data_IF_833370359966
#
_entry.id   IF_833370359966
#
_cell.length_a   1.000
_cell.length_b   1.000
_cell.length_c   1.000
_cell.angle_alpha   90.00
_cell.angle_beta   90.00
_cell.angle_gamma   90.00
#
_symmetry.space_group_name_H-M   'P 1'
#
loop_
_entity.id
_entity.type
_entity.pdbx_description
1 polymer ?
#
# COMPACT_ATOMS: atom_id res chain seq x y z
N UNK A 1 -0.52 6.97 32.65
CA UNK A 1 -0.15 8.42 32.03
C UNK A 1 -0.53 8.88 31.59
N UNK A 2 -0.92 10.04 31.41
CA UNK A 2 -2.04 10.67 29.99
C UNK A 2 -0.59 11.51 29.36
N UNK A 3 0.03 11.31 28.37
CA UNK A 3 1.37 11.48 27.80
C UNK A 3 1.61 13.58 27.56
N UNK A 4 0.04 13.99 28.07
CA UNK A 4 0.12 15.29 28.03
C UNK A 4 0.95 16.16 28.92
N UNK A 5 1.43 15.57 29.89
CA UNK A 5 2.33 16.20 30.51
C UNK A 5 3.55 16.27 31.14
N UNK A 6 4.18 15.90 30.19
CA UNK A 6 5.66 15.54 30.20
C UNK A 6 6.16 17.28 29.52
N UNK A 7 6.92 18.30 30.70
CA UNK A 7 7.14 19.56 29.98
C UNK A 7 8.51 18.93 29.09
N UNK A 8 9.43 19.78 28.33
CA UNK A 8 10.88 19.37 27.56
C UNK A 8 11.54 19.63 28.39
N UNK A 9 11.20 20.30 29.27
CA UNK A 9 12.38 20.62 30.73
C UNK A 9 12.62 19.87 31.74
N UNK A 10 11.87 18.79 31.88
CA UNK A 10 12.35 17.52 32.88
C UNK A 10 12.80 16.38 32.16
N UNK A 11 13.42 16.59 31.02
CA UNK A 11 13.94 15.55 29.82
C UNK A 11 15.45 15.78 30.74
N UNK A 12 16.03 14.10 30.75
CA UNK A 12 17.35 14.51 31.61
C UNK A 12 18.11 14.81 30.54
N UNK A 13 19.58 15.18 30.05
CA UNK A 13 20.45 15.55 29.25
C UNK A 13 20.91 14.10 28.48
N UNK A 14 20.86 12.72 29.25
CA UNK A 14 21.04 11.47 29.22
C UNK A 14 20.22 11.24 27.53
N UNK A 15 18.70 11.15 28.00
CA UNK A 15 17.78 11.18 26.52
C UNK A 15 17.50 11.68 25.91
N UNK A 16 18.13 13.44 26.25
CA UNK A 16 17.91 14.52 25.26
C UNK A 16 19.41 13.64 24.00
N UNK A 17 20.24 13.95 24.72
CA UNK A 17 21.68 13.23 23.88
C UNK A 17 21.38 11.99 23.18
N UNK A 18 20.87 10.93 23.66
CA UNK A 18 20.59 9.74 22.80
C UNK A 18 19.57 9.68 22.11
N UNK A 19 19.20 10.78 22.01
CA UNK A 19 17.46 10.80 20.93
C UNK A 19 18.14 11.59 19.65
N UNK A 20 19.62 12.75 19.81
CA UNK A 20 20.22 13.84 19.12
C UNK A 20 20.01 12.73 17.45
N UNK A 21 20.90 11.82 17.13
CA UNK A 21 20.40 10.99 16.24
C UNK A 21 19.29 10.85 15.31
N UNK A 22 17.98 10.57 16.11
CA UNK A 22 17.15 10.76 15.19
C UNK A 22 16.39 12.19 15.18
N UNK A 23 16.74 13.14 15.28
CA UNK A 23 16.21 14.67 15.18
C UNK A 23 17.06 14.80 13.87
N UNK A 24 16.24 15.28 12.79
CA UNK A 24 17.09 14.82 11.68
C UNK A 24 17.12 16.65 11.02
N UNK A 25 17.76 17.01 10.39
CA UNK A 25 18.07 18.57 9.79
C UNK A 25 17.58 18.42 8.71
N UNK A 26 16.60 20.11 8.00
CA UNK A 26 16.29 19.93 6.55
C UNK A 26 17.30 19.39 5.69
N UNK A 27 18.45 19.95 6.19
CA UNK A 27 19.65 19.19 4.97
C UNK A 27 19.43 17.72 5.21
N UNK A 28 19.58 16.84 6.10
CA UNK A 28 19.43 15.95 6.09
C UNK A 28 18.24 15.14 5.26
N UNK A 29 17.27 15.87 5.32
CA UNK A 29 15.95 15.85 5.05
C UNK A 29 16.09 16.64 3.69
N UNK A 30 16.30 16.95 3.12
CA UNK A 30 16.90 17.35 1.69
C UNK A 30 17.33 16.55 0.29
N UNK A 31 18.78 15.99 1.71
CA UNK A 31 19.54 14.72 0.75
C UNK A 31 18.88 13.23 0.72
N UNK A 32 18.11 13.14 2.09
CA UNK A 32 16.79 11.73 1.69
C UNK A 32 16.10 12.08 0.39
N UNK A 33 15.36 13.33 0.14
CA UNK A 33 14.73 13.68 -0.76
C UNK A 33 14.79 13.41 -2.55
N UNK A 34 16.06 14.09 -2.48
CA UNK A 34 17.26 13.60 -3.66
C UNK A 34 17.46 11.98 -3.85
N UNK A 35 17.94 11.68 -2.83
CA UNK A 35 18.51 9.89 -2.95
C UNK A 35 17.19 9.64 -3.25
N UNK A 36 16.11 9.96 -2.84
CA UNK A 36 14.33 9.30 -3.18
C UNK A 36 14.01 9.12 -4.32
N UNK A 37 14.32 10.49 -4.96
CA UNK A 37 13.85 10.89 -6.62
C UNK A 37 15.15 10.54 -7.47
N UNK A 38 16.36 10.24 -7.17
CA UNK A 38 16.95 9.55 -7.77
C UNK A 38 17.20 8.10 -8.20
N UNK A 39 16.75 7.30 -7.20
CA UNK A 39 16.41 6.19 -7.13
C UNK A 39 14.50 5.84 -8.02
N UNK A 40 13.74 6.71 -7.94
CA UNK A 40 12.74 6.96 -8.91
C UNK A 40 12.77 7.18 -10.31
N UNK A 41 14.06 7.97 -10.49
CA UNK A 41 14.25 8.10 -11.57
C UNK A 41 15.05 6.80 -12.67
N UNK A 42 15.53 6.33 -11.48
CA UNK A 42 16.27 4.82 -11.61
C UNK A 42 15.07 3.59 -11.76
N UNK A 43 13.96 3.89 -11.29
CA UNK A 43 12.85 2.91 -11.38
C UNK A 43 12.11 3.24 -12.33
N UNK A 44 11.25 4.06 -13.16
CA UNK A 44 11.41 4.19 -14.40
C UNK A 44 11.81 4.03 -15.33
N UNK A 45 12.89 3.64 -15.62
CA UNK A 45 13.55 3.29 -16.79
C UNK A 45 13.46 1.56 -16.47
N UNK A 46 13.18 0.61 -17.58
CA UNK A 46 13.41 -1.05 -17.10
C UNK A 46 14.87 -0.88 -17.59
N UNK A 47 15.88 -0.21 -17.76
CA UNK A 47 17.18 -0.94 -18.28
C UNK A 47 17.86 -0.27 -17.13
N UNK A 48 17.60 0.39 -16.13
CA UNK A 48 18.22 0.41 -14.75
C UNK A 48 17.06 0.02 -13.70
N UNK A 49 15.88 -0.21 -13.46
CA UNK A 49 15.19 -0.69 -12.53
C UNK A 49 15.74 -1.62 -11.83
N UNK A 50 17.00 -2.50 -11.68
CA UNK A 50 17.07 -3.55 -10.93
C UNK A 50 18.30 -3.13 -9.99
N UNK A 51 19.05 -1.72 -10.37
CA UNK A 51 19.86 -0.76 -9.89
C UNK A 51 19.11 -0.31 -8.84
N UNK A 52 17.30 -0.06 -9.18
CA UNK A 52 16.82 0.85 -8.09
C UNK A 52 16.85 0.30 -7.30
N UNK A 53 16.63 0.60 -5.55
CA UNK A 53 16.03 0.46 -4.69
C UNK A 53 14.57 0.94 -4.75
N UNK A 54 14.15 1.50 -5.59
CA UNK A 54 12.58 2.21 -5.54
C UNK A 54 12.04 1.77 -6.94
N UNK A 55 10.91 0.48 -6.99
CA UNK A 55 11.02 -0.14 -8.24
C UNK A 55 9.72 0.83 -9.56
N UNK A 56 9.57 1.42 -9.00
CA UNK A 56 8.16 1.97 -9.35
C UNK A 56 7.31 1.35 -10.76
N UNK A 57 7.11 0.48 -10.67
CA UNK A 57 5.70 -0.28 -11.00
C UNK A 57 4.47 0.24 -11.68
N UNK A 58 4.52 -0.04 -13.11
CA UNK A 58 3.53 0.69 -13.29
C UNK A 58 2.21 -0.03 -13.14
N UNK A 59 1.45 0.68 -12.89
CA UNK A 59 -0.25 0.01 -12.70
C UNK A 59 -1.14 0.12 -13.40
N UNK A 60 -0.72 0.70 -15.07
CA UNK A 60 -1.68 0.74 -16.44
C UNK A 60 -2.51 1.32 -16.38
N UNK A 61 -3.15 2.33 -14.53
CA UNK A 61 -4.66 2.99 -14.32
C UNK A 61 -3.84 4.63 -14.67
N UNK A 62 -4.45 4.89 -15.97
CA UNK A 62 -4.53 6.35 -16.58
C UNK A 62 -5.10 7.71 -15.99
N UNK A 63 -6.60 6.92 -16.15
CA UNK A 63 -7.79 7.85 -15.80
C UNK A 63 -7.40 8.06 -13.83
N UNK A 64 -7.78 9.34 -13.31
CA UNK A 64 -7.90 9.52 -12.42
C UNK A 64 -9.68 9.91 -12.31
N UNK A 65 -10.38 9.40 -11.37
CA UNK A 65 -12.18 9.69 -11.24
C UNK A 65 -12.62 10.93 -11.40
N UNK A 66 -13.83 11.22 -12.21
CA UNK A 66 -14.17 12.59 -12.80
C UNK A 66 -15.49 12.91 -12.26
N UNK A 67 -15.77 12.35 -11.44
CA UNK A 67 -16.90 12.34 -10.36
C UNK A 67 -17.99 11.99 -11.58
N UNK A 68 -18.23 11.55 -12.71
CA UNK A 68 -19.07 11.08 -13.59
C UNK A 68 -19.18 9.37 -13.89
N UNK A 69 -19.28 8.71 -13.47
CA UNK A 69 -18.94 7.45 -12.83
C UNK A 69 -19.88 6.76 -12.26
N UNK A 70 -20.96 5.58 -13.00
CA UNK A 70 -21.68 5.09 -12.78
C UNK A 70 -21.58 3.88 -12.77
N UNK A 71 -22.53 3.05 -11.85
CA UNK A 71 -22.60 1.80 -12.44
C UNK A 71 -23.04 1.10 -10.80
N UNK A 72 -22.46 -0.49 -10.77
CA UNK A 72 -22.50 -0.89 -9.77
C UNK A 72 -21.75 -1.95 -10.04
N UNK A 73 -20.57 -2.12 -9.08
CA UNK A 73 -18.98 -2.61 -8.93
C UNK A 73 -19.07 -3.43 -7.71
N UNK A 74 -17.99 -4.43 -7.79
CA UNK A 74 -17.67 -5.52 -6.85
C UNK A 74 -16.39 -4.96 -6.76
N UNK A 75 -15.58 -4.66 -5.84
CA UNK A 75 -14.33 -4.70 -4.86
C UNK A 75 -14.39 -5.61 -4.14
N UNK A 76 -12.65 -6.55 -4.15
CA UNK A 76 -12.14 -7.40 -3.19
C UNK A 76 -10.65 -6.64 -2.68
N UNK A 77 -10.73 -6.75 -1.40
CA UNK A 77 -9.58 -6.19 -0.62
C UNK A 77 -8.86 -7.19 0.24
N UNK A 78 -7.82 -7.85 -0.75
CA UNK A 78 -6.80 -8.73 0.51
C UNK A 78 -5.76 -7.90 0.58
N UNK A 79 -5.55 -8.13 2.03
CA UNK A 79 -4.41 -7.79 2.26
C UNK A 79 -3.23 -8.08 3.95
N UNK A 80 -4.48 -9.28 4.55
CA UNK A 80 -3.96 -9.86 5.72
C UNK A 80 -4.70 -10.48 5.99
N UNK A 81 -4.94 -11.46 7.22
CA UNK A 81 -5.29 -12.65 7.92
C UNK A 81 -7.31 -12.38 7.74
N UNK A 82 -7.48 -11.49 7.35
CA UNK A 82 -8.72 -10.87 6.55
C UNK A 82 -9.07 -9.93 5.44
N UNK A 83 -9.95 -10.66 4.99
CA UNK A 83 -10.33 -9.49 3.31
C UNK A 83 -12.00 -9.10 3.25
N UNK A 84 -12.14 -8.12 2.34
CA UNK A 84 -13.20 -7.35 2.55
C UNK A 84 -13.70 -7.59 1.11
N UNK A 85 -14.88 -7.54 1.00
CA UNK A 85 -15.60 -8.00 -0.36
C UNK A 85 -16.87 -6.64 0.19
N UNK A 86 -16.96 -5.85 -0.88
CA UNK A 86 -17.58 -4.22 -1.29
C UNK A 86 -18.38 -4.50 -2.75
N UNK A 87 -19.90 -4.28 -2.03
CA UNK A 87 -20.61 -3.65 -2.97
C UNK A 87 -20.70 -2.17 -3.28
N UNK A 88 -20.62 -1.78 -4.49
CA UNK A 88 -19.98 -0.16 -4.65
C UNK A 88 -21.09 0.15 -5.38
N UNK A 89 -21.74 1.44 -5.14
CA UNK A 89 -22.32 1.45 -6.22
C UNK A 89 -22.53 3.35 -6.31
N UNK A 90 -22.21 3.25 -7.53
CA UNK A 90 -21.68 5.15 -8.30
C UNK A 90 -22.68 5.17 -9.10
N UNK A 91 -23.31 6.95 -8.59
CA UNK A 91 -24.02 7.74 -9.57
C UNK A 91 -23.04 8.64 -9.24
N UNK A 92 -22.33 9.18 -10.15
CA UNK A 92 -21.52 10.56 -10.26
C UNK A 92 -20.68 10.76 -9.21
N UNK A 93 -21.53 11.91 -8.33
CA UNK A 93 -20.89 12.46 -7.06
C UNK A 93 -21.79 11.92 -5.68
N UNK A 94 -22.14 10.86 -6.25
CA UNK A 94 -22.92 10.24 -5.07
C UNK A 94 -22.48 8.80 -5.14
N UNK A 95 -22.38 8.23 -4.05
CA UNK A 95 -22.09 6.69 -3.85
C UNK A 95 -22.95 6.10 -2.69
N UNK A 96 -23.13 4.65 -2.48
CA UNK A 96 -23.39 3.65 -2.03
C UNK A 96 -22.58 2.79 -1.85
N UNK A 97 -22.42 2.20 -0.35
CA UNK A 97 -21.20 0.92 -0.76
C UNK A 97 -21.78 0.27 0.79
N UNK A 98 -21.77 -1.19 0.38
CA UNK A 98 -22.03 -2.09 1.38
C UNK A 98 -20.57 -3.17 1.35
N UNK A 99 -20.67 -3.69 2.36
CA UNK A 99 -19.53 -4.52 2.72
C UNK A 99 -19.89 -5.48 3.61
N UNK A 100 -18.72 -6.58 3.22
CA UNK A 100 -18.58 -7.92 4.56
C UNK A 100 -17.19 -8.17 4.79
N UNK A 101 -16.37 -8.58 5.58
CA UNK A 101 -15.33 -8.94 5.99
C UNK A 101 -15.38 -10.38 6.36
N UNK A 102 -14.63 -11.11 5.73
CA UNK A 102 -14.57 -12.54 5.53
C UNK A 102 -12.87 -13.22 6.17
N UNK A 103 -12.98 -14.17 7.09
CA UNK A 103 -11.55 -14.39 7.22
C UNK A 103 -10.84 -15.05 6.53
N UNK A 104 -9.49 -15.52 6.14
CA UNK A 104 -9.37 -16.02 5.67
C UNK A 104 -8.42 -17.14 7.19
N UNK A 105 -8.98 -18.42 7.10
CA UNK A 105 -8.23 -19.59 7.55
C UNK A 105 -6.30 -19.14 7.59
N UNK A 106 -5.57 -19.86 9.01
CA UNK A 106 -4.69 -19.92 8.78
C UNK A 106 -3.78 -20.78 8.21
N UNK A 107 -4.51 -22.21 8.09
CA UNK A 107 -4.55 -23.51 7.44
C UNK A 107 -4.89 -23.16 5.44
N UNK A 108 -5.28 -22.07 5.45
CA UNK A 108 -6.23 -21.59 3.63
C UNK A 108 -4.32 -20.73 3.63
N UNK A 109 -4.20 -19.88 4.38
CA UNK A 109 -2.77 -18.68 4.18
C UNK A 109 -1.58 -19.62 3.91
N UNK A 110 -1.30 -20.45 4.24
CA UNK A 110 -0.26 -21.77 4.40
C UNK A 110 -0.59 -22.89 3.51
N UNK A 111 -1.60 -22.78 2.98
CA UNK A 111 -2.07 -23.98 2.32
C UNK A 111 -1.90 -24.05 0.59
N UNK A 112 -2.41 -24.93 -0.27
CA UNK A 112 -2.14 -24.45 -2.00
C UNK A 112 -3.05 -23.09 -2.45
N UNK A 113 -2.35 -21.91 -3.58
CA UNK A 113 -2.56 -21.14 -3.94
C UNK A 113 -4.62 -21.50 -4.00
N UNK A 114 -5.08 -22.51 -5.26
CA UNK A 114 -6.29 -22.96 -5.78
C UNK A 114 -7.12 -22.90 -4.31
N UNK A 115 -6.66 -23.60 -3.27
CA UNK A 115 -7.87 -23.38 -2.01
C UNK A 115 -7.96 -21.73 -1.43
N UNK A 116 -6.93 -20.84 -1.64
CA UNK A 116 -6.99 -19.52 -0.99
C UNK A 116 -8.40 -18.94 -1.88
N UNK A 117 -8.18 -18.94 -3.42
CA UNK A 117 -9.05 -18.48 -4.55
C UNK A 117 -10.12 -19.23 -4.66
N UNK A 118 -9.72 -20.32 -4.15
CA UNK A 118 -11.36 -20.78 -4.11
C UNK A 118 -12.27 -20.60 -3.24
N UNK A 119 -11.49 -20.32 -1.79
CA UNK A 119 -12.58 -19.92 -0.39
C UNK A 119 -12.83 -18.48 -0.86
N UNK A 120 -12.12 -17.65 -1.50
CA UNK A 120 -12.67 -15.99 -1.74
C UNK A 120 -13.23 -15.90 -3.17
N UNK A 121 -13.39 -16.74 -3.60
CA UNK A 121 -14.60 -16.83 -4.94
C UNK A 121 -16.10 -17.77 -3.86
N UNK A 122 -15.64 -18.38 -3.24
CA UNK A 122 -17.06 -18.88 -2.77
C UNK A 122 -17.94 -17.79 -1.87
N UNK A 123 -16.18 -17.15 -1.11
CA UNK A 123 -16.79 -15.47 -0.12
C UNK A 123 -17.61 -14.48 -1.32
N UNK A 124 -17.15 -14.20 -2.14
CA UNK A 124 -17.76 -13.31 -3.24
C UNK A 124 -19.38 -13.49 -4.09
N UNK A 125 -19.24 -15.24 -4.25
CA UNK A 125 -20.62 -15.80 -4.26
C UNK A 125 -22.01 -16.02 -3.16
N UNK A 126 -21.60 -15.86 -1.95
CA UNK A 126 -22.45 -15.85 -0.70
C UNK A 126 -22.86 -14.58 -0.60
N UNK A 127 -21.59 -13.74 -0.88
CA UNK A 127 -22.02 -12.36 -1.14
C UNK A 127 -22.62 -11.36 -1.88
N UNK A 128 -22.23 -12.01 -2.92
CA UNK A 128 -23.19 -11.57 -4.29
C UNK A 128 -24.77 -12.08 -4.01
N UNK A 129 -24.86 -13.20 -3.72
CA UNK A 129 -25.93 -13.99 -3.47
C UNK A 129 -26.98 -13.01 -2.67
N UNK A 130 -26.40 -13.00 -1.27
CA UNK A 130 -26.87 -11.99 -0.12
C UNK A 130 -27.47 -10.50 -0.76
N UNK A 131 -26.69 -10.04 -1.39
CA UNK A 131 -26.72 -8.57 -2.23
C UNK A 131 -27.91 -8.55 -3.23
N UNK A 132 -28.61 -9.91 -3.51
CA UNK A 132 -29.31 -9.69 -4.83
C UNK A 132 -28.43 -9.48 -5.97
N UNK A 133 -27.67 -9.93 -6.06
CA UNK A 133 -26.93 -9.03 -7.55
C UNK A 133 -26.16 -10.26 -8.03
N UNK A 134 -26.19 -11.83 -7.74
CA UNK A 134 -25.40 -12.87 -8.80
C UNK A 134 -25.57 -12.97 -9.94
N UNK A 135 -26.79 -12.24 -10.27
CA UNK A 135 -26.94 -12.43 -11.83
C UNK A 135 -26.44 -11.58 -12.42
N UNK A 136 -25.98 -10.61 -12.45
CA UNK A 136 -26.10 -9.15 -12.37
C UNK A 136 -24.08 -8.42 -13.28
N UNK A 137 -23.99 -10.01 -13.91
CA UNK A 137 -22.39 -10.04 -13.90
C UNK A 137 -21.30 -8.62 -13.81
N UNK A 138 -21.32 -8.15 -12.59
CA UNK A 138 -20.72 -7.21 -12.01
C UNK A 138 -19.16 -7.26 -12.32
N UNK A 139 -18.27 -5.81 -12.86
CA UNK A 139 -16.96 -5.34 -12.82
C UNK A 139 -16.60 -5.76 -11.48
N UNK A 140 -15.44 -6.99 -11.09
CA UNK A 140 -14.47 -6.55 -10.08
C UNK A 140 -13.33 -6.02 -10.08
N UNK A 141 -13.03 -4.87 -9.01
CA UNK A 141 -11.65 -4.58 -8.87
C UNK A 141 -11.05 -5.63 -7.92
N UNK A 142 -10.05 -5.70 -7.87
CA UNK A 142 -9.36 -6.76 -6.98
C UNK A 142 -7.75 -6.06 -6.69
N UNK A 143 -8.24 -5.37 -4.99
CA UNK A 143 -7.33 -4.68 -4.59
C UNK A 143 -6.38 -5.76 -3.57
N UNK A 144 -5.35 -5.97 -4.49
CA UNK A 144 -4.36 -7.24 -3.60
C UNK A 144 -2.84 -6.82 -3.41
N UNK A 145 -2.75 -6.44 -1.73
CA UNK A 145 -1.75 -5.73 -1.10
C UNK A 145 -0.48 -7.43 -1.35
N UNK A 146 0.02 -7.34 -2.26
CA UNK A 146 0.82 -8.22 -2.04
C UNK A 146 2.15 -7.64 -3.26
N UNK A 147 3.47 -8.00 -3.23
CA UNK A 147 4.27 -7.38 -4.04
C UNK A 147 4.16 -8.23 -5.59
N UNK A 148 3.06 -7.41 -6.67
CA UNK A 148 2.86 -7.73 -7.92
C UNK A 148 3.87 -7.65 -9.07
N UNK A 149 4.51 -7.91 -9.58
CA UNK A 149 4.71 -7.37 -11.23
C UNK A 149 3.22 -7.20 -11.87
N UNK A 150 2.99 -6.65 -12.03
CA UNK A 150 1.85 -6.29 -13.16
C UNK A 150 2.10 -5.87 -14.50
N UNK A 151 1.40 -6.76 -15.16
CA UNK A 151 1.79 -6.62 -16.72
C UNK A 151 0.57 -6.17 -17.69
N UNK A 152 -0.25 -5.79 -17.27
CA UNK A 152 -1.39 -5.40 -17.67
C UNK A 152 -2.53 -4.64 -16.78
N UNK A 153 -3.37 -3.74 -16.67
CA UNK A 153 -4.73 -3.92 -16.00
C UNK A 153 -5.31 -5.11 -15.58
N UNK A 154 -5.89 -5.94 -16.03
CA UNK A 154 -6.06 -7.19 -15.44
C UNK A 154 -4.93 -8.13 -15.49
N UNK A 155 -3.90 -8.52 -14.98
CA UNK A 155 -2.84 -8.90 -14.78
C UNK A 155 -1.88 -8.60 -13.86
N UNK A 156 -1.44 -10.01 -13.17
CA UNK A 156 -0.75 -9.33 -12.18
C UNK A 156 0.23 -10.71 -11.56
N UNK A 157 1.42 -10.97 -11.57
CA UNK A 157 2.22 -11.57 -11.56
C UNK A 157 2.56 -11.54 -10.15
N UNK A 158 2.46 -12.16 -9.03
CA UNK A 158 2.95 -12.50 -7.83
C UNK A 158 4.25 -12.47 -7.98
N UNK A 159 5.29 -12.02 -7.13
CA UNK A 159 6.57 -12.17 -6.92
C UNK A 159 7.00 -12.71 -5.46
N UNK A 160 6.36 -12.62 -4.42
CA UNK A 160 6.76 -12.99 -3.11
C UNK A 160 5.59 -12.60 -2.32
N UNK A 161 5.35 -13.68 -1.10
CA UNK A 161 3.92 -13.56 0.03
C UNK A 161 4.80 -12.68 0.84
N UNK A 162 4.23 -12.09 1.80
CA UNK A 162 4.38 -11.58 3.18
C UNK A 162 2.94 -11.31 4.12
N UNK A 163 3.36 -10.67 4.80
CA UNK A 163 2.28 -10.70 5.75
C UNK A 163 1.51 -11.73 6.24
N UNK A 164 2.47 -13.12 6.79
CA UNK A 164 2.59 -14.77 6.85
C UNK A 164 1.39 -15.25 6.12
N UNK A 165 1.24 -15.27 4.88
CA UNK A 165 1.35 -15.78 3.65
C UNK A 165 1.93 -16.50 3.43
N UNK A 166 2.03 -17.92 2.88
CA UNK A 166 2.74 -18.70 2.24
C UNK A 166 2.19 -19.50 1.46
N UNK A 167 1.27 -19.09 0.36
CA UNK A 167 0.48 -20.14 -0.42
C UNK A 167 1.00 -20.75 -1.63
N UNK A 168 0.83 -22.34 -1.62
CA UNK A 168 2.20 -22.94 -2.55
C UNK A 168 1.36 -22.44 -3.66
N UNK A 169 2.42 -22.71 -5.13
CA UNK A 169 1.89 -22.91 -6.41
C UNK A 169 1.06 -21.66 -6.75
N UNK A 170 1.45 -20.26 -5.87
CA UNK A 170 0.57 -19.09 -6.22
C UNK A 170 2.49 -17.95 -6.55
N UNK A 171 3.54 -17.82 -6.12
CA UNK A 171 4.26 -17.11 -6.66
C UNK A 171 4.87 -17.64 -8.06
N UNK A 172 4.94 -16.47 -8.74
CA UNK A 172 5.24 -16.86 -10.26
C UNK A 172 3.93 -16.82 -11.16
N UNK A 173 2.86 -16.86 -10.70
CA UNK A 173 1.34 -17.60 -11.35
C UNK A 173 0.94 -15.61 -11.27
N UNK A 174 -0.19 -15.55 -12.28
CA UNK A 174 -1.09 -14.45 -12.20
C UNK A 174 -2.27 -14.86 -11.41
N UNK A 175 -2.26 -14.10 -10.51
CA UNK A 175 -3.42 -13.86 -9.62
C UNK A 175 -5.04 -13.42 -9.91
N UNK A 176 -4.87 -12.91 -11.01
CA UNK A 176 -6.45 -12.57 -11.58
C UNK A 176 -6.65 -13.60 -12.23
N UNK A 177 -5.73 -14.29 -13.24
CA UNK A 177 -6.15 -15.87 -13.91
C UNK A 177 -6.60 -16.72 -12.44
N UNK A 178 -5.76 -16.81 -11.76
CA UNK A 178 -6.28 -17.45 -10.46
C UNK A 178 -7.51 -17.38 -10.20
N UNK A 179 -7.67 -16.19 -9.45
CA UNK A 179 -9.31 -15.70 -9.22
C UNK A 179 -10.07 -15.74 -10.15
N UNK A 180 -10.05 -15.64 -11.11
CA UNK A 180 -10.76 -15.99 -12.47
C UNK A 180 -11.69 -17.34 -12.83
N UNK A 181 -10.18 -18.50 -12.64
CA UNK A 181 -10.47 -19.90 -12.79
C UNK A 181 -11.48 -20.00 -11.71
N UNK A 182 -10.81 -19.50 -10.48
CA UNK A 182 -12.11 -20.04 -8.94
C UNK A 182 -13.34 -19.55 -9.02
N UNK A 183 -13.72 -18.39 -9.84
CA UNK A 183 -15.10 -17.54 -10.21
C UNK A 183 -16.03 -18.33 -11.24
N UNK A 184 -15.37 -19.01 -12.33
CA UNK A 184 -15.58 -19.88 -13.33
C UNK A 184 -16.37 -21.40 -12.92
N UNK A 185 -15.81 -21.44 -11.77
CA UNK A 185 -15.98 -22.83 -11.08
C UNK A 185 -17.95 -22.59 -10.31
N UNK A 186 -18.34 -22.01 -10.31
CA UNK A 186 -19.73 -20.99 -9.70
C UNK A 186 -20.51 -20.49 -10.72
N UNK A 187 -21.68 -21.26 -10.98
CA UNK A 187 -22.67 -21.38 -11.79
C UNK A 187 -23.54 -20.47 -11.33
N UNK A 188 -23.39 -20.42 -10.06
CA UNK A 188 -24.72 -18.92 -9.42
C UNK A 188 -24.20 -17.65 -9.90
N UNK A 189 -22.71 -17.09 -9.64
CA UNK A 189 -22.41 -16.14 -10.62
C UNK A 189 -22.21 -15.75 -11.22
N UNK A 190 -22.23 -14.58 -11.61
CA UNK A 190 -21.10 -14.02 -12.90
C UNK A 190 -20.51 -12.49 -12.62
N UNK A 191 -19.13 -12.36 -12.43
CA UNK A 191 -18.03 -11.59 -11.98
C UNK A 191 -16.95 -11.67 -12.80
N UNK A 192 -16.68 -10.08 -13.53
CA UNK A 192 -15.52 -10.02 -14.73
C UNK A 192 -14.60 -9.34 -13.97
N UNK A 193 -13.49 -10.05 -13.73
CA UNK A 193 -12.33 -9.55 -13.05
C UNK A 193 -11.45 -7.98 -13.70
N UNK A 194 -11.79 -7.26 -13.53
CA UNK A 194 -11.36 -5.91 -14.30
C UNK A 194 -10.33 -5.34 -14.23
N UNK A 195 -10.04 -5.29 -12.96
CA UNK A 195 -8.96 -4.49 -12.73
C UNK A 195 -7.80 -5.32 -11.69
N UNK A 196 -6.23 -5.33 -11.13
CA UNK A 196 -5.97 -5.57 -10.05
C UNK A 196 -4.97 -4.46 -9.85
N UNK A 197 -5.04 -3.95 -8.90
CA UNK A 197 -4.61 -2.75 -7.94
C UNK A 197 -3.59 -3.05 -6.73
N UNK A 198 -2.84 -2.23 -6.49
CA UNK A 198 -2.22 -1.68 -4.99
C UNK A 198 -3.32 -1.33 -4.36
N UNK A 199 -3.24 -1.29 -2.53
CA UNK A 199 -3.94 -0.48 -1.83
C UNK A 199 -3.46 1.07 -1.76
N UNK A 200 -2.14 1.18 -2.11
CA UNK A 200 -1.90 2.43 -2.31
C UNK A 200 -2.48 3.06 -3.44
N UNK A 201 -2.43 2.58 -4.63
CA UNK A 201 -3.44 2.76 -6.01
C UNK A 201 -5.23 2.82 -5.35
N UNK A 202 -5.67 2.02 -4.90
CA UNK A 202 -6.70 1.87 -4.74
C UNK A 202 -7.46 3.09 -3.47
N UNK A 203 -6.11 4.09 -2.35
CA UNK A 203 -6.35 5.03 -1.99
C UNK A 203 -6.44 6.21 -2.70
N UNK A 204 -5.23 5.85 -3.46
CA UNK A 204 -5.09 7.23 -4.28
C UNK A 204 -6.17 7.50 -4.95
N UNK A 205 -6.93 6.30 -5.86
CA UNK A 205 -8.24 6.79 -6.23
C UNK A 205 -9.10 7.32 -5.34
N UNK A 206 -9.66 6.62 -4.09
CA UNK A 206 -10.89 6.54 -3.47
C UNK A 206 -10.56 8.05 -2.74
N UNK A 207 -9.66 8.95 -2.85
CA UNK A 207 -8.78 9.88 -2.22
C UNK A 207 -8.99 11.22 -3.61
N UNK A 208 -8.94 10.53 -4.71
CA UNK A 208 -9.36 11.62 -6.42
C UNK A 208 -10.52 11.71 -6.64
N UNK A 209 -11.23 10.76 -6.26
CA UNK A 209 -12.73 10.67 -6.61
C UNK A 209 -13.69 11.69 -5.95
N UNK A 210 -13.10 11.95 -4.32
CA UNK A 210 -13.90 13.43 -3.44
C UNK A 210 -12.72 14.48 -4.23
N UNK A 211 -11.56 14.60 -4.05
CA UNK A 211 -10.71 15.72 -4.06
C UNK A 211 -10.11 15.68 -6.07
N UNK A 212 -9.99 15.89 -6.96
CA UNK A 212 -9.25 16.30 -8.07
C UNK A 212 -8.18 16.54 -8.11
N UNK A 213 -7.58 16.74 -6.68
CA UNK A 213 -6.36 17.91 -7.02
C UNK A 213 -5.16 16.80 -5.67
N UNK A 214 -6.16 15.79 -5.92
CA UNK A 214 -5.18 14.58 -4.92
C UNK A 214 -4.49 13.74 -5.73
N UNK A 215 -3.21 13.68 -6.00
CA UNK A 215 -2.03 13.05 -6.93
C UNK A 215 -1.50 11.75 -6.81
N UNK A 216 -1.47 11.76 -5.11
CA UNK A 216 -0.58 11.05 -4.12
C UNK A 216 -1.47 10.30 -3.25
N UNK A 217 -1.43 8.69 -3.09
CA UNK A 217 -1.70 8.03 -2.54
C UNK A 217 -0.01 7.60 -1.30
N UNK A 218 -1.15 7.59 0.16
CA UNK A 218 0.48 7.20 0.96
C UNK A 218 -0.68 6.16 1.90
N UNK A 219 0.32 4.91 1.58
CA UNK A 219 -0.43 4.21 3.00
C UNK A 219 0.98 3.99 4.15
N UNK A 220 0.48 4.63 5.68
CA UNK A 220 1.46 4.32 6.78
C UNK A 220 0.40 3.46 7.77
N UNK A 221 1.26 1.98 8.48
CA UNK A 221 0.20 1.58 8.75
C UNK A 221 1.36 0.32 9.38
N UNK A 222 0.85 -1.14 9.27
CA UNK A 222 1.96 -2.10 9.17
C UNK A 222 3.05 -1.93 8.05
N UNK A 223 3.04 -1.82 7.49
CA UNK A 223 3.76 -1.13 6.31
C UNK A 223 3.76 0.24 5.52
N UNK A 224 4.71 0.59 4.81
CA UNK A 224 4.80 1.80 4.45
C UNK A 224 4.94 1.61 2.65
N UNK A 225 3.78 2.38 1.83
CA UNK A 225 4.56 2.09 0.24
C UNK A 225 3.52 3.78 0.49
N UNK A 226 3.74 4.26 -1.02
CA UNK A 226 3.22 5.61 -2.35
C UNK A 226 3.25 5.25 -3.29
N UNK A 227 2.40 5.26 -3.97
CA UNK A 227 2.14 5.87 -5.70
C UNK A 227 1.76 7.53 -5.77
N UNK A 228 1.72 7.30 -7.22
CA UNK A 228 1.56 9.01 -7.44
C UNK A 228 1.61 9.16 -8.78
N UNK A 229 0.68 9.87 -9.44
CA UNK A 229 -0.04 10.53 -11.16
C UNK A 229 1.74 10.66 -11.35
N UNK A 230 2.31 10.03 -12.63
CA UNK A 230 3.07 10.25 -13.31
C UNK A 230 3.06 10.45 -14.73
N UNK A 231 3.75 11.72 -15.23
CA UNK A 231 3.43 11.90 -16.90
C UNK A 231 4.07 10.67 -17.72
N UNK A 232 3.53 9.92 -18.51
CA UNK A 232 4.18 8.75 -19.61
C UNK A 232 5.25 9.07 -20.14
N UNK A 233 5.42 10.15 -20.40
CA UNK A 233 7.03 10.66 -21.01
C UNK A 233 7.77 10.19 -20.23
N UNK A 234 7.95 10.70 -18.64
CA UNK A 234 8.80 9.90 -17.99
C UNK A 234 8.74 7.91 -17.76
N UNK A 235 7.81 7.73 -18.22
CA UNK A 235 8.16 6.36 -17.60
C UNK A 235 8.71 5.54 -19.29
N UNK A 236 9.90 4.91 -19.10
CA UNK A 236 10.60 5.00 -20.53
C UNK A 236 10.21 3.22 -20.49
N UNK A 237 9.61 3.20 -22.25
CA UNK A 237 9.52 2.08 -22.52
C UNK A 237 7.61 1.69 -22.50
N UNK A 238 7.20 2.93 -21.67
CA UNK A 238 5.64 2.51 -21.58
C UNK A 238 4.75 1.72 -22.33
N UNK A 239 4.16 0.90 -21.79
CA UNK A 239 3.22 -0.22 -23.09
C UNK A 239 1.68 0.14 -22.89
N UNK A 240 1.29 0.98 -22.20
CA UNK A 240 0.10 1.02 -22.31
C UNK A 240 -0.54 2.31 -23.34
N UNK A 241 -1.70 2.72 -22.81
CA UNK A 241 -2.34 3.92 -24.18
C UNK A 241 -1.51 5.13 -24.17
N UNK A 242 -0.86 5.31 -24.99
CA UNK A 242 0.48 6.42 -25.05
C UNK A 242 -0.71 7.65 -25.64
N UNK A 243 -1.78 7.83 -25.89
CA UNK A 243 -2.37 9.12 -26.52
C UNK A 243 -2.92 9.43 -25.03
N UNK A 244 -3.27 9.28 -23.80
CA UNK A 244 -3.30 9.64 -22.42
C UNK A 244 -1.93 10.21 -22.14
N UNK A 245 -1.52 11.77 -21.29
CA UNK A 245 -0.74 12.70 -20.33
C UNK A 245 -0.07 11.36 -19.55
N UNK A 246 -1.12 10.34 -18.15
CA UNK A 246 -0.48 10.11 -17.49
C UNK A 246 -0.99 9.22 -17.02
N UNK A 247 0.05 8.18 -16.05
CA UNK A 247 -0.62 6.90 -15.61
C UNK A 247 -0.25 6.87 -14.05
N UNK A 248 -0.26 6.32 -13.02
CA UNK A 248 -0.37 6.05 -12.04
C UNK A 248 1.06 4.95 -11.44
N UNK A 249 2.23 5.36 -10.70
CA UNK A 249 3.25 4.50 -10.74
C UNK A 249 2.85 4.21 -9.02
N UNK A 250 3.26 2.97 -8.92
CA UNK A 250 3.13 2.63 -7.26
C UNK A 250 4.79 2.14 -7.35
N UNK A 251 5.43 2.78 -6.14
CA UNK A 251 6.61 3.09 -5.70
C UNK A 251 7.24 1.93 -5.16
N UNK A 252 6.66 1.39 -4.50
CA UNK A 252 7.20 0.23 -3.62
C UNK A 252 8.57 0.77 -2.62
N UNK A 253 8.06 2.09 -2.46
CA UNK A 253 9.04 2.91 -1.66
C UNK A 253 9.60 2.47 -0.48
N UNK A 254 8.93 1.13 0.15
CA UNK A 254 9.48 0.43 1.49
C UNK A 254 10.99 0.04 1.61
N UNK A 255 11.59 -0.25 0.21
CA UNK A 255 12.96 -1.35 -0.06
C UNK A 255 13.81 0.16 -0.23
N UNK A 256 13.28 1.42 -0.01
CA UNK A 256 14.41 2.77 -0.13
C UNK A 256 15.81 2.27 0.68
N UNK A 257 16.68 2.56 0.52
CA UNK A 257 17.35 2.70 1.39
C UNK A 257 18.61 1.21 1.50
N UNK A 258 17.69 -0.23 0.72
CA UNK A 258 17.89 -1.05 0.91
C UNK A 258 19.78 -1.49 0.50
N UNK A 259 20.38 -0.25 -0.93
CA UNK A 259 20.97 -0.44 -1.69
C UNK A 259 22.10 0.31 -1.03
N UNK A 260 21.99 1.16 0.45
CA UNK A 260 22.72 1.95 1.58
C UNK A 260 22.66 3.45 1.13
N UNK A 261 21.39 3.75 0.22
CA UNK A 261 20.80 5.48 0.51
C UNK A 261 20.89 5.99 1.72
N UNK A 262 20.36 5.09 2.44
CA UNK A 262 19.98 5.82 4.10
C UNK A 262 20.91 5.49 5.16
N UNK A 263 22.40 4.99 4.61
CA UNK A 263 23.10 4.23 5.71
C UNK A 263 23.69 5.79 7.02
N UNK A 264 23.56 6.88 6.37
CA UNK A 264 24.05 8.30 6.72
C UNK A 264 22.97 8.45 7.53
N UNK A 265 21.72 7.89 7.76
CA UNK A 265 20.86 8.24 8.67
C UNK A 265 20.27 6.88 9.67
N UNK A 266 20.83 5.80 9.11
CA UNK A 266 20.32 5.09 10.25
C UNK A 266 20.94 5.00 11.17
N UNK A 267 20.62 4.72 12.60
CA UNK A 267 21.06 4.95 13.76
C UNK A 267 21.43 3.41 14.30
N UNK A 268 21.86 2.94 15.50
CA UNK A 268 22.49 1.72 15.73
C UNK A 268 21.41 0.84 16.37
N UNK A 269 20.34 1.35 16.75
CA UNK A 269 18.84 0.33 16.88
C UNK A 269 18.28 0.16 15.76
N UNK A 270 18.00 1.37 14.45
CA UNK A 270 17.42 0.91 13.20
C UNK A 270 17.94 -0.25 12.76
N UNK A 271 19.26 -0.54 12.68
CA UNK A 271 20.60 -1.69 12.36
C UNK A 271 20.18 -3.13 13.12
N UNK A 272 19.72 -2.79 14.83
CA UNK A 272 19.21 -3.78 15.38
C UNK A 272 17.73 -4.41 15.05
N UNK A 273 16.83 -3.90 14.90
CA UNK A 273 16.00 -4.05 14.24
C UNK A 273 15.73 -4.50 12.87
N UNK A 274 16.39 -4.26 12.14
CA UNK A 274 16.75 -5.15 10.74
C UNK A 274 17.46 -6.48 10.72
N UNK A 275 18.40 -6.34 11.76
CA UNK A 275 19.09 -8.03 11.89
C UNK A 275 18.12 -8.78 12.70
N UNK A 276 17.10 -8.09 13.31
CA UNK A 276 16.39 -9.18 14.06
C UNK A 276 15.11 -9.72 13.19
N UNK A 277 14.81 -8.87 12.32
CA UNK A 277 13.84 -8.60 11.46
C UNK A 277 13.23 -10.00 10.52
N UNK A 278 12.60 -10.63 10.57
CA UNK A 278 12.13 -11.53 9.27
C UNK A 278 13.11 -11.62 7.82
N UNK A 279 13.15 -10.11 7.75
CA UNK A 279 13.94 -10.30 6.04
C UNK A 279 15.38 -8.78 5.95
N UNK A 280 16.10 -9.26 6.73
CA UNK A 280 17.57 -8.09 7.15
C UNK A 280 17.88 -8.01 5.39
N UNK A 281 18.28 -6.63 5.70
CA UNK A 281 18.68 -5.75 4.77
C UNK A 281 17.98 -5.49 3.55
N UNK A 282 16.43 -5.54 3.71
CA UNK A 282 15.01 -5.12 2.98
C UNK A 282 14.18 -4.75 3.57
N UNK A 283 13.73 -3.43 2.85
CA UNK A 283 12.72 -2.80 3.20
C UNK A 283 13.56 -2.20 4.64
N UNK A 284 14.26 -1.52 4.51
CA UNK A 284 14.38 -0.68 5.71
C UNK A 284 14.12 1.06 5.51
N UNK A 285 13.33 1.68 4.44
CA UNK A 285 12.34 3.01 4.72
C UNK A 285 11.90 1.90 5.48
N UNK A 286 10.65 1.39 5.07
CA UNK A 286 9.74 0.45 5.78
C UNK A 286 10.04 0.13 7.19
N UNK A 287 11.04 -0.40 7.50
CA UNK A 287 11.31 -0.19 9.03
C UNK A 287 11.40 0.96 9.35
N UNK A 288 12.05 2.13 9.43
CA UNK A 288 11.99 3.08 9.78
C UNK A 288 10.69 4.03 10.09
N UNK A 289 9.77 3.78 9.42
CA UNK A 289 8.94 4.44 9.40
C UNK A 289 7.54 3.63 10.28
N UNK A 290 7.08 2.73 9.42
CA UNK A 290 6.20 1.55 9.62
C UNK A 290 5.82 0.59 10.87
N UNK A 291 4.62 0.84 12.06
CA UNK A 291 4.60 -0.09 12.58
C UNK A 291 5.06 -1.42 12.63
N UNK A 292 5.78 -1.69 12.58
CA UNK A 292 6.22 -3.23 12.58
C UNK A 292 5.83 -3.82 13.61
N UNK A 293 4.33 -4.94 13.78
CA UNK A 293 4.02 -5.60 15.28
C UNK A 293 4.70 -6.73 14.76
N UNK A 294 5.85 -7.17 16.07
CA UNK A 294 6.27 -8.13 16.43
C UNK A 294 8.25 -8.13 16.62
N UNK A 295 8.50 -8.69 17.82
CA UNK A 295 9.59 -8.92 18.40
C UNK A 295 10.89 -8.35 18.55
N UNK A 296 10.62 -6.36 18.78
CA UNK A 296 11.45 -5.75 19.34
C UNK A 296 11.29 -5.56 20.76
N UNK A 297 11.85 -5.67 21.84
CA UNK A 297 11.38 -5.51 23.35
C UNK A 297 10.77 -4.49 23.18
N UNK A 298 9.75 -4.20 24.29
CA UNK A 298 9.14 -3.32 24.59
C UNK A 298 9.56 -1.80 24.84
N UNK A 299 10.77 -1.54 24.93
CA UNK A 299 11.93 -0.24 24.96
C UNK A 299 11.75 0.02 23.24
N UNK A 300 11.96 -0.64 22.66
CA UNK A 300 11.96 -0.29 20.60
C UNK A 300 10.27 0.41 19.93
N UNK A 301 9.01 -0.13 20.76
CA UNK A 301 7.99 0.19 20.84
C UNK A 301 8.06 1.56 20.93
N UNK A 302 8.59 1.81 21.85
CA UNK A 302 7.81 3.42 22.71
C UNK A 302 8.78 4.01 22.01
N UNK A 303 10.28 3.48 20.65
CA UNK A 303 11.12 4.66 20.18
C UNK A 303 10.33 4.88 18.77
N UNK A 304 9.83 3.99 18.10
CA UNK A 304 9.00 4.24 16.83
C UNK A 304 7.97 4.81 16.74
N UNK A 305 7.55 4.95 18.52
CA UNK A 305 6.24 6.14 18.31
C UNK A 305 6.94 7.69 18.64
N UNK A 306 8.09 7.39 19.41
CA UNK A 306 8.62 8.85 19.79
C UNK A 306 9.05 9.37 18.24
N UNK A 307 10.16 8.50 17.52
CA UNK A 307 10.32 9.29 16.47
C UNK A 307 9.25 9.91 15.25
N UNK A 308 8.22 9.07 15.05
CA UNK A 308 7.12 9.67 14.55
C UNK A 308 6.49 10.51 15.22
N UNK A 309 6.35 10.87 16.48
CA UNK A 309 5.52 12.12 17.36
C UNK A 309 6.61 13.67 17.10
N UNK A 310 7.95 13.16 16.58
CA UNK A 310 8.99 14.19 16.71
C UNK A 310 8.64 14.59 15.35
N UNK A 311 8.93 13.91 14.38
CA UNK A 311 8.72 14.30 13.07
C UNK A 311 7.43 14.92 13.10
N UNK A 312 6.47 14.96 12.91
CA UNK A 312 5.51 15.61 13.54
C UNK A 312 5.20 16.47 13.76
N UNK A 313 5.73 17.27 14.89
CA UNK A 313 5.92 18.18 15.31
C UNK A 313 6.60 19.11 15.16
N UNK A 314 7.77 18.72 14.75
CA UNK A 314 8.65 20.18 14.04
C UNK A 314 8.69 21.00 12.91
N UNK A 315 7.14 20.20 12.06
CA UNK A 315 6.33 20.87 10.93
C UNK A 315 5.60 21.36 11.09
N UNK A 316 4.62 21.54 12.44
CA UNK A 316 3.58 22.65 12.39
C UNK A 316 4.07 24.30 12.50
N UNK A 317 3.28 24.98 10.89
CA UNK A 317 3.01 26.69 11.61
C UNK A 317 2.44 26.51 12.55
N UNK A 318 2.41 27.30 13.48
CA UNK A 318 1.67 27.82 14.74
C UNK A 318 0.23 28.46 14.68
N UNK A 319 -0.50 28.23 13.00
CA UNK A 319 -1.30 28.91 12.95
C UNK A 319 -2.38 27.71 12.10
N UNK A 320 -3.29 26.33 13.03
CA UNK A 320 -4.39 25.84 12.55
C UNK A 320 -4.93 26.01 14.07
N UNK A 321 -5.78 27.34 14.74
CA UNK A 321 -6.96 26.89 15.15
C UNK A 321 -7.63 25.85 14.30
N UNK A 322 -8.34 24.93 15.26
CA UNK A 322 -9.35 24.09 15.11
C UNK A 322 -10.71 24.52 14.71
N UNK A 323 -10.65 24.36 13.25
CA UNK A 323 -12.30 24.55 12.86
C UNK A 323 -12.83 23.40 13.73
N UNK A 324 -14.16 23.41 15.12
CA UNK A 324 -14.31 22.57 15.49
C UNK A 324 -16.12 23.46 14.95
N UNK A 325 -16.53 22.08 14.07
CA UNK A 325 -17.70 22.03 13.90
C UNK A 325 -18.99 21.74 14.79
N UNK A 326 -20.18 22.39 15.62
CA UNK A 326 -20.82 22.13 16.23
C UNK A 326 -21.85 21.19 15.44
N UNK A 327 -22.50 20.04 16.63
CA UNK A 327 -23.24 18.81 16.64
C UNK A 327 -24.15 18.31 15.95
#
# INVERSE_FOLDING_TARGET
>A
MKIEELRIQDISPEVRNGCQELNLSDSVLRQCMEKLRAQIDLGLNPSTREQASVKCYNTYVQDLPTGKEKGQFLALDLGGTNFRVLLITLNGRHFDMQSKIYVVPKEIMLGPGEVLFDHIASCLESFALQHRVAKKNLPLGFTFSFPLNQVGLKSGILTRWTKGFNCANTVGEDVVQMLAKALAKRDTIKIDVVAILNDTTGTLMSCAWKNHNCKVGVILGTGSNACYVEKIKNVIGFDGDTSKPHVIINTEWGAFGDHGELDFIRTPYDKEIDKHSVNPGKQLHEKMISDVPGRVGQTSHHQVHQRQSIIWRSNQPQTSRAMELPH
#
